data_IF_100263414674
#
_entry.id   IF_100263414674
#
_cell.length_a   1.000
_cell.length_b   1.000
_cell.length_c   1.000
_cell.angle_alpha   90.00
_cell.angle_beta   90.00
_cell.angle_gamma   90.00
#
_symmetry.space_group_name_H-M   'P 1'
#
loop_
_entity.id
_entity.type
_entity.pdbx_description
1 polymer ?
#
# COMPACT_ATOMS: atom_id res chain seq x y z
N UNK A 1 11.27 4.90 46.67
CA UNK A 1 10.23 3.74 45.91
C UNK A 1 9.48 3.79 44.66
N UNK A 2 9.31 5.09 44.54
CA UNK A 2 8.26 5.74 43.51
C UNK A 2 8.86 5.58 41.73
N UNK A 3 9.87 6.14 42.12
CA UNK A 3 11.52 5.70 41.10
C UNK A 3 11.32 4.32 40.45
N UNK A 4 11.33 3.45 41.09
CA UNK A 4 11.40 1.91 41.07
C UNK A 4 10.27 1.74 40.50
N UNK A 5 8.73 1.57 40.86
CA UNK A 5 7.94 2.17 39.93
C UNK A 5 7.67 2.28 39.15
N UNK A 6 8.13 3.48 38.66
CA UNK A 6 8.10 4.03 37.09
C UNK A 6 9.41 3.12 36.62
N UNK A 7 10.44 3.17 36.66
CA UNK A 7 11.27 2.34 35.78
C UNK A 7 10.66 0.83 35.52
N UNK A 8 10.16 -0.03 36.20
CA UNK A 8 9.59 -1.32 36.30
C UNK A 8 8.78 -1.24 34.98
N UNK A 9 7.74 0.18 35.31
CA UNK A 9 6.21 0.31 33.69
C UNK A 9 7.17 0.61 33.11
N UNK A 10 8.07 1.30 32.49
CA UNK A 10 8.74 1.64 31.34
C UNK A 10 9.41 0.27 31.04
N UNK A 11 10.15 -0.47 31.95
CA UNK A 11 10.50 -1.42 31.19
C UNK A 11 9.77 -2.49 30.73
N UNK A 12 8.30 -2.62 31.26
CA UNK A 12 7.08 -3.61 31.09
C UNK A 12 6.40 -3.00 29.79
N UNK A 13 6.64 -1.93 29.79
CA UNK A 13 5.86 -1.28 28.59
C UNK A 13 6.75 -1.44 27.56
N UNK A 14 8.35 -1.23 27.35
CA UNK A 14 9.10 -1.16 26.56
C UNK A 14 9.14 -2.69 26.13
N UNK A 15 9.43 -3.70 27.23
CA UNK A 15 9.43 -5.19 26.54
C UNK A 15 8.04 -5.58 25.77
N UNK A 16 6.79 -4.72 26.03
CA UNK A 16 5.64 -5.24 25.44
C UNK A 16 5.59 -5.08 24.16
N UNK A 17 6.15 -3.84 23.67
CA UNK A 17 6.13 -3.35 22.25
C UNK A 17 7.49 -4.34 21.90
N UNK A 18 8.35 -4.30 22.47
CA UNK A 18 9.43 -5.07 21.61
C UNK A 18 8.60 -6.36 21.37
N UNK A 19 8.60 -6.94 21.82
CA UNK A 19 7.38 -8.31 21.91
C UNK A 19 6.37 -8.22 20.37
N UNK A 20 5.50 -7.15 20.74
CA UNK A 20 4.79 -6.73 19.61
C UNK A 20 5.51 -6.75 18.08
N UNK A 21 6.23 -6.23 18.22
CA UNK A 21 7.76 -5.87 16.74
C UNK A 21 8.03 -7.09 16.58
N UNK A 22 8.42 -7.79 17.25
CA UNK A 22 8.83 -9.36 16.99
C UNK A 22 7.87 -10.06 16.61
N UNK A 23 6.47 -9.88 17.06
CA UNK A 23 5.68 -11.10 16.50
C UNK A 23 5.27 -10.36 15.23
N UNK A 24 5.19 -9.30 15.16
CA UNK A 24 4.67 -8.45 13.50
C UNK A 24 5.66 -9.06 12.51
N UNK A 25 7.40 -9.36 12.79
CA UNK A 25 8.33 -9.17 12.21
C UNK A 25 8.26 -10.32 11.67
N UNK A 26 7.60 -11.36 12.34
CA UNK A 26 8.00 -13.16 12.48
C UNK A 26 7.75 -13.33 10.98
N UNK A 27 7.93 -14.27 10.42
CA UNK A 27 7.74 -14.54 8.73
C UNK A 27 6.04 -15.48 9.17
N UNK A 28 5.07 -14.61 8.63
CA UNK A 28 3.75 -14.86 8.60
C UNK A 28 3.64 -16.46 8.05
N UNK A 29 2.81 -17.48 8.61
CA UNK A 29 2.74 -18.62 8.34
C UNK A 29 2.05 -18.68 6.45
N UNK A 30 2.13 -19.64 5.51
CA UNK A 30 1.58 -19.24 4.28
C UNK A 30 0.27 -19.23 4.98
N UNK A 31 -0.66 -18.23 4.69
CA UNK A 31 -1.81 -18.17 4.90
C UNK A 31 -2.73 -19.11 3.83
N UNK A 32 -3.55 -19.95 3.72
CA UNK A 32 -4.45 -20.78 2.85
C UNK A 32 -4.37 -19.62 1.81
N UNK A 33 -3.94 -20.07 0.67
CA UNK A 33 -4.20 -19.22 -0.77
C UNK A 33 -5.60 -18.69 -0.58
N UNK A 34 -5.89 -18.06 -1.01
CA UNK A 34 -7.53 -18.42 -0.74
C UNK A 34 -8.20 -18.65 -2.16
N UNK A 35 -9.16 -19.20 -2.36
CA UNK A 35 -9.55 -20.01 -3.35
C UNK A 35 -9.32 -18.82 -4.09
N UNK A 36 -9.14 -19.43 -5.94
CA UNK A 36 -9.29 -18.37 -7.01
C UNK A 36 -10.69 -17.85 -7.68
N UNK A 37 -11.88 -18.46 -7.14
CA UNK A 37 -12.94 -18.40 -7.08
C UNK A 37 -13.41 -16.97 -6.08
N UNK A 38 -12.51 -16.95 -4.89
CA UNK A 38 -13.54 -15.91 -4.21
C UNK A 38 -12.58 -14.31 -4.27
N UNK A 39 -13.83 -13.45 -4.16
CA UNK A 39 -13.70 -11.73 -4.81
C UNK A 39 -12.51 -11.33 -3.26
N UNK A 40 -11.47 -10.98 -4.28
CA UNK A 40 -10.40 -10.19 -3.41
C UNK A 40 -10.11 -8.55 -3.70
N UNK A 41 -10.69 -8.15 -2.09
CA UNK A 41 -10.74 -6.57 -2.20
C UNK A 41 -9.32 -5.72 -2.69
N UNK A 42 -9.18 -4.81 -2.95
CA UNK A 42 -7.86 -4.59 -3.80
C UNK A 42 -7.62 -3.31 -3.69
N UNK A 43 -6.34 -2.83 -3.30
CA UNK A 43 -6.40 -1.26 -3.65
C UNK A 43 -4.95 -1.10 -3.99
N UNK A 44 -4.87 -0.17 -4.84
CA UNK A 44 -3.99 0.30 -5.49
C UNK A 44 -3.49 1.98 -4.98
N UNK A 45 -1.72 2.34 -5.41
CA UNK A 45 -1.52 3.53 -5.17
C UNK A 45 -1.14 4.07 -6.28
N UNK A 46 -1.43 5.46 -7.04
CA UNK A 46 -0.93 5.52 -8.36
C UNK A 46 -0.18 7.28 -8.08
N UNK A 47 0.90 6.42 -7.89
CA UNK A 47 2.29 7.28 -8.34
C UNK A 47 2.11 8.16 -9.39
N UNK A 48 2.51 9.71 -8.82
CA UNK A 48 2.59 10.79 -9.90
C UNK A 48 3.12 10.48 -11.27
N UNK A 49 2.82 10.93 -12.66
CA UNK A 49 3.17 10.98 -13.68
C UNK A 49 3.34 9.19 -14.05
N UNK A 50 4.86 9.13 -14.47
CA UNK A 50 5.36 7.81 -15.34
C UNK A 50 4.89 6.16 -14.19
N UNK A 51 5.14 6.17 -12.62
CA UNK A 51 4.45 5.67 -11.91
C UNK A 51 2.79 5.23 -12.00
N UNK A 52 1.85 6.04 -12.27
CA UNK A 52 0.41 5.70 -12.37
C UNK A 52 0.68 5.24 -13.37
N UNK A 53 1.10 4.92 -14.70
CA UNK A 53 1.33 3.93 -15.86
C UNK A 53 2.10 2.97 -16.05
N UNK A 54 3.29 2.99 -14.97
CA UNK A 54 3.28 1.62 -14.45
C UNK A 54 2.14 0.80 -13.46
N UNK A 55 1.49 1.56 -12.34
CA UNK A 55 0.79 1.00 -11.93
C UNK A 55 -0.50 0.60 -12.49
N UNK A 56 -0.93 1.38 -13.34
CA UNK A 56 -2.43 1.09 -14.07
C UNK A 56 -1.52 -0.24 -15.30
N UNK A 57 -0.90 -0.27 -15.85
CA UNK A 57 -0.37 -1.29 -16.38
C UNK A 57 -0.60 -2.86 -15.79
N UNK A 58 -0.22 -2.67 -14.57
CA UNK A 58 -0.23 -4.15 -13.33
C UNK A 58 -1.53 -4.43 -13.44
N UNK A 59 -2.29 -3.07 -13.01
CA UNK A 59 -3.65 -3.21 -12.53
C UNK A 59 -4.60 -4.04 -14.04
N UNK A 60 -3.83 -3.75 -15.41
CA UNK A 60 -4.77 -3.73 -16.69
C UNK A 60 -5.08 -5.41 -16.81
N UNK A 61 -3.98 -5.81 -16.41
CA UNK A 61 -3.44 -7.03 -15.91
C UNK A 61 -4.48 -8.32 -15.34
N UNK A 62 -4.91 -7.60 -14.41
CA UNK A 62 -5.68 -8.33 -13.63
C UNK A 62 -6.90 -8.37 -13.52
N UNK A 63 -7.76 -9.70 -13.19
CA UNK A 63 -9.16 -9.80 -13.52
C UNK A 63 -10.08 -9.19 -12.83
N UNK A 64 -10.77 -8.38 -13.11
CA UNK A 64 -11.71 -7.04 -12.21
C UNK A 64 -12.83 -8.33 -11.81
N UNK A 65 -13.29 -9.35 -12.17
CA UNK A 65 -14.30 -10.29 -11.59
C UNK A 65 -13.79 -10.56 -10.25
N UNK A 66 -12.84 -11.07 -10.21
CA UNK A 66 -11.79 -11.36 -8.66
C UNK A 66 -11.35 -10.36 -8.21
N UNK A 67 -10.90 -9.26 -8.64
CA UNK A 67 -10.39 -8.09 -7.67
C UNK A 67 -11.47 -6.87 -7.88
N UNK A 68 -12.23 -7.45 -6.83
CA UNK A 68 -13.29 -6.20 -6.28
C UNK A 68 -14.07 -6.48 -5.19
N UNK A 69 -13.95 -5.23 -4.23
CA UNK A 69 -14.04 -3.73 -4.89
C UNK A 69 -12.73 -3.35 -5.09
N UNK A 70 -12.79 -2.38 -6.11
CA UNK A 70 -11.24 -1.63 -6.33
C UNK A 70 -11.19 -0.48 -5.84
N UNK A 71 -9.87 0.02 -4.79
CA UNK A 71 -9.84 1.07 -4.77
C UNK A 71 -8.37 1.73 -4.92
N UNK A 72 -8.59 3.26 -5.75
CA UNK A 72 -7.76 3.73 -6.51
C UNK A 72 -7.54 4.77 -5.84
N UNK A 73 -6.33 5.11 -5.05
CA UNK A 73 -5.67 5.96 -4.39
C UNK A 73 -4.37 6.92 -4.96
N UNK A 74 -4.99 8.28 -5.25
CA UNK A 74 -4.55 9.34 -5.83
C UNK A 74 -3.64 10.07 -5.43
N UNK A 75 -2.49 10.93 -6.00
CA UNK A 75 -1.99 12.24 -4.99
C UNK A 75 -2.74 13.50 -5.43
N UNK A 76 -3.02 14.22 -4.23
CA UNK A 76 -3.24 15.61 -4.89
C UNK A 76 -2.83 16.24 -5.75
N UNK A 77 -3.64 16.76 -6.97
CA UNK A 77 -3.00 17.65 -7.97
C UNK A 77 -2.66 16.81 -9.06
N UNK A 78 -2.99 15.54 -9.13
CA UNK A 78 -2.72 14.77 -10.47
C UNK A 78 -4.62 14.31 -11.05
N UNK A 79 -4.75 15.01 -11.35
CA UNK A 79 -6.31 14.99 -12.43
C UNK A 79 -6.05 14.21 -13.89
N UNK A 80 -4.98 13.93 -14.01
CA UNK A 80 -4.61 13.17 -15.12
C UNK A 80 -5.14 11.33 -14.48
N UNK A 81 -4.49 11.06 -13.77
CA UNK A 81 -4.40 9.82 -13.66
C UNK A 81 -5.79 9.47 -12.78
N UNK A 82 -6.21 10.12 -12.15
CA UNK A 82 -7.90 10.25 -11.78
C UNK A 82 -8.67 9.70 -13.39
N UNK A 83 -8.50 10.48 -14.60
CA UNK A 83 -8.74 10.45 -15.99
C UNK A 83 -8.49 8.88 -16.40
N UNK A 84 -6.85 8.74 -16.32
CA UNK A 84 -6.62 7.24 -16.73
C UNK A 84 -7.09 6.15 -15.95
N UNK A 85 -7.58 6.34 -14.89
CA UNK A 85 -8.17 5.33 -14.09
C UNK A 85 -9.98 5.16 -14.50
N UNK A 86 -10.62 6.18 -14.79
CA UNK A 86 -11.62 6.18 -15.34
C UNK A 86 -11.58 5.26 -16.81
N UNK A 87 -10.78 5.46 -16.99
CA UNK A 87 -10.70 5.26 -18.94
C UNK A 87 -10.53 3.60 -18.79
N UNK A 88 -9.39 3.10 -18.08
CA UNK A 88 -8.95 1.72 -17.70
C UNK A 88 -10.54 0.94 -17.09
N UNK A 89 -11.16 1.57 -16.25
CA UNK A 89 -12.74 0.71 -15.30
C UNK A 89 -13.74 0.98 -17.28
N UNK A 90 -13.82 2.13 -17.85
CA UNK A 90 -14.32 2.22 -18.62
C UNK A 90 -14.00 1.31 -19.77
N UNK A 91 -13.21 0.91 -20.15
CA UNK A 91 -12.68 -0.05 -21.17
C UNK A 91 -13.04 -1.71 -20.39
N UNK A 92 -12.46 -1.76 -19.36
CA UNK A 92 -12.63 -3.14 -18.96
C UNK A 92 -14.13 -3.70 -18.67
N UNK A 93 -14.69 -2.19 -18.47
CA UNK A 93 -16.94 -2.70 -18.24
C UNK A 93 -17.25 -2.94 -19.52
N UNK A 94 -16.65 -2.59 -20.59
CA UNK A 94 -17.35 -2.66 -22.03
C UNK A 94 -16.94 -4.43 -22.33
N UNK A 95 -16.16 -4.66 -21.52
CA UNK A 95 -15.70 -6.10 -22.11
C UNK A 95 -16.13 -7.39 -21.01
N UNK A 96 -16.99 -6.30 -19.76
CA UNK A 96 -17.58 -7.30 -18.95
C UNK A 96 -19.13 -7.07 -18.65
N UNK A 97 -19.42 -6.05 -19.65
CA UNK A 97 -21.15 -5.54 -19.79
C UNK A 97 -21.78 -7.48 -20.36
N UNK A 98 -21.45 -8.56 -20.55
CA UNK A 98 -22.00 -9.89 -20.91
C UNK A 98 -22.57 -10.16 -19.63
N UNK A 99 -22.14 -9.52 -18.83
CA UNK A 99 -22.49 -10.99 -17.18
C UNK A 99 -22.40 -9.83 -16.32
N UNK A 100 -23.70 -9.42 -15.75
CA UNK A 100 -24.61 -8.96 -14.49
C UNK A 100 -24.13 -7.00 -14.45
N UNK A 101 -25.72 -6.54 -14.34
CA UNK A 101 -25.69 -5.27 -13.82
C UNK A 101 -25.76 -5.33 -11.96
N UNK A 102 -24.87 -5.28 -11.88
CA UNK A 102 -24.41 -4.81 -10.01
C UNK A 102 -24.81 -3.50 -9.67
N UNK A 103 -25.96 -2.91 -8.70
CA UNK A 103 -25.92 -2.10 -8.33
C UNK A 103 -25.22 -0.97 -7.76
N UNK A 104 -23.65 -1.96 -7.37
CA UNK A 104 -22.51 -1.26 -6.35
C UNK A 104 -21.45 -0.66 -7.11
N UNK A 105 -21.02 0.36 -6.92
CA UNK A 105 -19.66 1.22 -7.07
C UNK A 105 -18.57 -0.07 -7.76
N UNK A 106 -18.13 0.01 -8.87
CA UNK A 106 -17.26 -1.06 -9.23
C UNK A 106 -15.64 -0.70 -8.74
N UNK A 107 -15.83 0.43 -8.55
CA UNK A 107 -14.28 1.27 -7.67
C UNK A 107 -14.77 2.55 -7.04
N UNK A 108 -13.61 3.01 -6.41
CA UNK A 108 -13.28 3.93 -5.52
C UNK A 108 -12.88 4.38 -5.82
N UNK A 109 -12.35 6.24 -5.91
CA UNK A 109 -11.38 6.86 -5.85
C UNK A 109 -10.83 7.41 -4.54
N UNK A 110 -9.49 7.48 -4.09
CA UNK A 110 -9.79 8.57 -2.65
C UNK A 110 -8.42 9.41 -3.42
N UNK A 111 -8.28 10.18 -2.69
CA UNK A 111 -6.88 11.22 -3.07
C UNK A 111 -6.27 11.57 -1.78
N UNK A 112 -4.98 11.18 -1.77
CA UNK A 112 -4.33 12.08 -0.57
C UNK A 112 -3.24 12.64 -0.96
N UNK A 113 -2.94 13.89 0.11
CA UNK A 113 -2.26 15.05 -0.17
C UNK A 113 -0.37 14.50 -0.33
N UNK A 114 0.21 15.01 -0.99
CA UNK A 114 1.77 14.58 -1.55
C UNK A 114 2.15 14.61 -0.29
N UNK A 115 3.07 13.70 0.07
CA UNK A 115 4.50 13.76 1.19
C UNK A 115 5.38 14.41 1.24
N UNK A 116 5.51 14.98 -0.27
CA UNK A 116 6.73 16.06 -0.86
C UNK A 116 6.70 16.79 -2.14
N UNK A 117 6.10 17.89 -2.12
CA UNK A 117 5.87 18.51 -3.44
C UNK A 117 7.30 18.60 -4.28
N UNK A 118 7.06 18.83 -5.63
CA UNK A 118 8.30 19.10 -6.34
C UNK A 118 8.97 20.03 -5.97
N UNK A 119 10.31 19.73 -5.85
CA UNK A 119 11.51 21.47 -5.83
C UNK A 119 11.23 21.41 -4.37
N UNK A 120 10.77 20.85 -3.06
CA UNK A 120 10.60 20.61 -1.80
C UNK A 120 12.08 20.01 -1.02
N UNK A 121 12.56 21.12 -0.51
CA UNK A 121 13.96 20.54 0.00
C UNK A 121 13.61 19.18 1.43
N UNK A 122 14.55 18.39 1.55
CA UNK A 122 14.08 17.34 2.20
C UNK A 122 14.22 17.39 3.49
N UNK A 123 14.63 18.69 3.89
CA UNK A 123 14.41 18.93 5.55
C UNK A 123 13.17 20.25 5.27
N UNK A 124 12.64 20.58 4.58
CA UNK A 124 11.20 21.12 4.64
C UNK A 124 10.05 20.02 4.57
N UNK A 125 10.29 19.11 4.71
CA UNK A 125 9.37 17.22 3.89
C UNK A 125 8.07 17.06 5.38
N UNK A 126 8.97 16.88 6.08
CA UNK A 126 8.51 16.99 7.37
C UNK A 126 7.00 16.60 7.27
N UNK A 127 6.54 18.32 7.44
CA UNK A 127 5.40 18.59 8.13
C UNK A 127 4.47 17.97 7.02
N UNK A 128 4.37 18.52 5.22
CA UNK A 128 3.72 17.75 4.71
C UNK A 128 4.09 16.63 4.32
N UNK A 129 4.74 15.88 5.15
CA UNK A 129 4.62 13.94 5.40
C UNK A 129 4.10 13.81 6.36
N UNK A 130 3.89 14.55 7.57
CA UNK A 130 2.57 14.56 8.32
C UNK A 130 1.27 14.74 8.25
N UNK A 131 1.27 15.96 7.43
CA UNK A 131 0.41 15.81 7.34
C UNK A 131 -0.85 14.93 5.80
N UNK A 132 0.71 14.48 4.97
CA UNK A 132 -0.05 12.79 4.61
C UNK A 132 -0.39 11.72 4.94
N UNK A 133 0.40 11.72 6.20
CA UNK A 133 0.04 10.55 7.20
C UNK A 133 -0.95 10.62 8.02
N UNK A 134 -1.51 11.93 8.18
CA UNK A 134 -2.91 11.99 8.89
C UNK A 134 -3.88 11.68 8.28
N UNK A 135 -3.64 11.99 6.95
CA UNK A 135 -4.67 11.97 5.62
C UNK A 135 -4.89 10.38 5.50
N UNK A 136 -3.66 9.63 4.99
CA UNK A 136 -3.66 7.83 5.18
C UNK A 136 -4.20 7.43 6.46
N UNK A 137 -3.92 7.69 7.47
CA UNK A 137 -4.68 6.98 8.83
C UNK A 137 -6.35 7.52 9.08
N UNK A 138 -6.35 8.54 8.66
CA UNK A 138 -8.03 8.55 8.52
C UNK A 138 -8.83 7.96 6.99
N UNK A 139 -8.11 7.38 5.98
CA UNK A 139 -9.10 6.76 5.25
C UNK A 139 -8.24 5.23 5.55
N UNK A 140 -6.85 4.80 5.70
CA UNK A 140 -7.01 3.56 6.07
C UNK A 140 -7.45 3.04 7.42
N UNK A 141 -7.37 4.05 8.71
CA UNK A 141 -8.03 3.36 9.69
C UNK A 141 -9.31 3.80 10.50
N UNK A 142 -9.15 5.45 10.57
CA UNK A 142 -10.63 5.40 11.03
C UNK A 142 -11.57 5.36 10.13
N UNK A 143 -11.85 5.79 9.01
CA UNK A 143 -12.84 5.94 8.04
C UNK A 143 -13.50 3.95 7.76
N UNK A 144 -12.49 2.64 7.98
CA UNK A 144 -12.74 1.76 7.98
C UNK A 144 -13.28 0.80 8.94
N UNK A 145 -12.91 1.41 10.28
CA UNK A 145 -13.16 0.98 11.81
C UNK A 145 -14.54 1.62 11.96
N UNK A 146 -15.09 3.01 11.49
CA UNK A 146 -16.63 3.19 11.43
C UNK A 146 -17.48 2.77 10.91
N UNK A 147 -16.88 2.32 9.62
CA UNK A 147 -18.01 1.87 8.71
C UNK A 147 -17.78 -0.08 8.79
N UNK A 148 -16.93 -0.51 8.89
CA UNK A 148 -16.75 -1.92 8.86
C UNK A 148 -15.83 -2.07 9.93
N UNK A 149 -16.01 -2.90 11.01
CA UNK A 149 -15.55 -3.19 12.41
C UNK A 149 -14.13 -4.20 12.36
N UNK A 150 -14.78 -5.05 11.31
CA UNK A 150 -14.21 -6.33 11.33
C UNK A 150 -13.14 -6.92 9.81
N UNK A 151 -13.05 -5.58 9.29
CA UNK A 151 -12.82 -6.14 7.60
C UNK A 151 -11.74 -4.82 7.55
N UNK A 152 -10.20 -4.96 6.98
CA UNK A 152 -9.42 -3.86 6.29
C UNK A 152 -10.63 -2.79 5.44
N UNK A 153 -9.51 -1.86 4.74
CA UNK A 153 -10.04 -0.94 3.79
C UNK A 153 -9.99 -2.32 2.43
N UNK A 154 -9.31 -2.82 2.39
CA UNK A 154 -8.76 -3.66 1.75
C UNK A 154 -8.01 -4.84 2.03
N UNK A 155 -7.77 -5.55 1.36
CA UNK A 155 -7.49 -7.18 1.45
C UNK A 155 -5.70 -6.75 1.12
N UNK A 156 -5.72 -6.31 -0.27
CA UNK A 156 -3.90 -6.15 -0.45
C UNK A 156 -4.19 -4.79 -1.05
N UNK A 157 -3.25 -4.00 -0.64
CA UNK A 157 -2.33 -2.82 -1.08
C UNK A 157 -1.41 -2.99 -2.06
N UNK A 158 -0.95 -2.90 -3.16
CA UNK A 158 -0.43 -2.41 -4.38
C UNK A 158 0.27 -1.14 -4.02
N UNK A 159 1.56 -1.08 -3.80
CA UNK A 159 2.25 0.19 -3.89
C UNK A 159 3.37 0.66 -5.05
N UNK A 160 3.36 1.29 -5.65
CA UNK A 160 4.41 1.47 -6.76
C UNK A 160 4.93 3.33 -6.45
N UNK A 161 5.72 3.87 -6.60
CA UNK A 161 5.93 5.42 -6.69
C UNK A 161 6.93 5.86 -5.70
N UNK A 162 7.09 7.36 -5.24
CA UNK A 162 7.80 7.91 -4.69
C UNK A 162 6.83 8.26 -2.76
N UNK A 163 7.55 9.29 -2.15
CA UNK A 163 7.10 9.18 -0.79
C UNK A 163 6.17 9.08 -0.16
N UNK A 164 4.85 9.22 -0.84
CA UNK A 164 3.49 9.19 -0.92
C UNK A 164 3.17 7.20 -0.32
N UNK A 165 3.45 7.48 -0.91
CA UNK A 165 3.63 5.60 -0.53
C UNK A 165 4.05 4.83 0.46
N UNK A 166 5.19 5.68 1.01
CA UNK A 166 5.76 5.78 2.85
C UNK A 166 4.88 5.96 3.93
N UNK A 167 4.00 7.37 3.17
CA UNK A 167 3.18 7.46 4.64
C UNK A 167 2.13 6.62 4.12
N UNK A 168 1.51 6.47 3.20
CA UNK A 168 0.31 4.98 3.13
C UNK A 168 1.05 3.94 3.67
N UNK A 169 1.97 3.10 3.65
CA UNK A 169 2.50 1.98 3.84
C UNK A 169 2.85 2.00 5.77
N UNK A 170 3.16 3.64 5.95
CA UNK A 170 3.19 3.31 7.61
C UNK A 170 1.84 3.72 8.05
N UNK A 171 0.66 4.40 7.71
CA UNK A 171 -0.08 3.89 8.31
C UNK A 171 -0.98 2.44 8.36
N UNK A 172 -0.65 1.80 7.25
CA UNK A 172 -1.12 0.35 7.36
C UNK A 172 -0.24 -0.43 7.98
N UNK A 173 0.96 -0.36 8.40
CA UNK A 173 2.08 -0.93 9.56
C UNK A 173 1.45 -0.39 11.07
N UNK A 174 0.87 0.84 10.80
CA UNK A 174 0.07 1.08 12.60
C UNK A 174 -1.00 0.51 12.88
N UNK A 175 -1.79 0.10 11.77
CA UNK A 175 -3.18 -0.60 12.02
C UNK A 175 -2.42 -2.48 12.25
N UNK A 176 -1.37 -2.81 11.56
CA UNK A 176 -0.86 -4.06 12.19
C UNK A 176 0.07 -3.77 13.64
N UNK A 177 0.66 -3.01 13.64
CA UNK A 177 1.16 -2.74 15.31
C UNK A 177 -0.19 -2.66 16.40
N UNK A 178 -1.34 -1.80 16.27
CA UNK A 178 -2.75 -1.92 16.94
C UNK A 178 -3.63 -3.48 17.22
N UNK A 179 -2.68 -4.02 16.11
CA UNK A 179 -4.09 -5.36 16.19
C UNK A 179 -4.97 -5.06 14.55
N UNK A 180 -5.26 -3.80 14.18
CA UNK A 180 -6.34 -3.67 13.61
C UNK A 180 -6.41 -4.34 12.46
N UNK A 181 -7.08 -4.72 11.76
CA UNK A 181 -7.42 -5.24 10.29
C UNK A 181 -6.10 -4.36 9.27
N UNK A 182 -5.70 -5.25 8.66
CA UNK A 182 -4.48 -3.97 7.70
C UNK A 182 -4.19 -4.80 6.15
N UNK A 183 -4.19 -4.42 4.94
CA UNK A 183 -4.09 -4.92 4.05
C UNK A 183 -2.41 -6.41 3.49
N UNK A 184 -2.40 -6.88 3.19
CA UNK A 184 -1.38 -7.32 2.42
C UNK A 184 -0.55 -6.41 1.98
N UNK A 185 0.67 -5.80 1.86
CA UNK A 185 1.12 -5.20 1.53
C UNK A 185 1.86 -5.55 0.33
N UNK A 186 2.45 -5.19 -1.07
CA UNK A 186 2.59 -5.45 -2.13
C UNK A 186 3.15 -4.58 -2.85
N UNK A 187 4.65 -3.91 -2.63
CA UNK A 187 5.63 -3.21 -3.34
C UNK A 187 6.10 -3.81 -4.87
N UNK A 188 5.94 -2.58 -5.66
CA UNK A 188 6.65 -3.22 -7.03
C UNK A 188 7.82 -2.08 -6.95
N UNK A 189 9.07 -2.34 -7.40
CA UNK A 189 10.12 -1.54 -7.76
C UNK A 189 9.66 -0.86 -8.96
N UNK A 190 9.64 0.27 -9.15
CA UNK A 190 10.05 1.62 -10.49
C UNK A 190 10.54 0.18 -11.88
N UNK A 191 9.71 0.73 -12.78
CA UNK A 191 10.69 -0.29 -14.01
C UNK A 191 12.03 0.50 -14.21
N UNK A 192 11.95 2.01 -13.89
CA UNK A 192 13.25 2.91 -14.66
C UNK A 192 14.78 2.00 -13.11
N UNK A 193 14.66 1.68 -12.63
CA UNK A 193 15.39 1.61 -11.51
C UNK A 193 16.28 -0.49 -11.68
N UNK A 194 17.20 0.61 -12.57
CA UNK A 194 17.88 -0.88 -12.73
C UNK A 194 18.34 -1.36 -11.83
N UNK A 195 19.65 -0.83 -11.54
CA UNK A 195 20.73 -1.27 -11.17
C UNK A 195 20.61 -1.13 -9.06
N UNK A 196 19.83 -0.17 -8.87
CA UNK A 196 19.89 0.11 -7.58
C UNK A 196 18.00 0.33 -7.23
N UNK A 197 17.98 -0.06 -6.20
CA UNK A 197 16.94 0.41 -5.65
C UNK A 197 15.99 1.78 -4.89
N UNK A 198 15.12 2.58 -5.73
CA UNK A 198 14.87 3.62 -5.15
C UNK A 198 14.71 3.96 -3.78
N UNK A 199 14.75 5.36 -3.37
CA UNK A 199 14.51 5.61 -1.70
C UNK A 199 13.56 5.13 -1.01
N UNK A 200 12.26 4.92 -1.47
CA UNK A 200 11.40 4.66 -1.45
C UNK A 200 11.27 2.97 -1.19
N UNK A 201 12.04 2.16 -2.08
CA UNK A 201 12.00 1.00 -2.26
C UNK A 201 13.21 0.13 -1.01
N UNK A 202 13.99 0.83 -0.53
CA UNK A 202 14.92 0.94 0.61
C UNK A 202 14.17 1.42 1.82
N UNK A 203 13.49 2.30 1.83
CA UNK A 203 12.85 1.92 3.22
C UNK A 203 11.39 1.00 3.53
N UNK A 204 10.94 0.73 2.19
CA UNK A 204 9.40 -0.14 2.30
C UNK A 204 10.15 -1.63 2.51
N UNK A 205 11.11 -1.59 2.03
CA UNK A 205 11.93 -3.19 1.50
C UNK A 205 11.25 -4.16 3.38
N UNK A 206 11.73 -3.42 5.18
CA UNK A 206 11.28 -4.30 5.52
C UNK A 206 9.88 -4.11 5.87
N UNK A 207 9.03 -3.18 5.35
CA UNK A 207 7.69 -3.21 5.74
C UNK A 207 6.89 -4.12 5.20
N UNK A 208 6.81 -4.14 4.07
CA UNK A 208 5.92 -4.56 3.05
C UNK A 208 6.09 -6.67 2.96
N UNK A 209 5.31 -7.15 2.50
CA UNK A 209 4.84 -8.40 2.78
C UNK A 209 5.66 -9.46 1.60
N UNK A 210 5.52 -8.36 0.43
CA UNK A 210 6.13 -8.76 -0.76
C UNK A 210 6.80 -7.07 -1.26
N UNK A 211 8.38 -7.82 -1.85
CA UNK A 211 8.99 -6.34 -2.43
C UNK A 211 9.41 -7.09 -3.57
N UNK A 212 8.55 -6.51 -4.31
CA UNK A 212 8.65 -6.94 -6.45
C UNK A 212 9.50 -6.27 -7.17
N UNK A 213 10.48 -6.58 -8.02
CA UNK A 213 11.95 -6.29 -8.32
C UNK A 213 11.53 -6.42 -10.08
N UNK A 214 12.25 -5.87 -10.76
CA UNK A 214 11.45 -6.13 -12.15
C UNK A 214 12.87 -6.31 -13.04
N UNK A 215 14.34 -6.16 -12.43
CA UNK A 215 15.66 -6.58 -12.69
C UNK A 215 16.32 -7.43 -12.11
N UNK A 216 16.89 -8.39 -12.62
CA UNK A 216 17.72 -9.32 -12.04
C UNK A 216 18.82 -8.93 -10.85
N UNK A 217 19.79 -7.66 -11.41
CA UNK A 217 20.70 -6.93 -10.49
C UNK A 217 19.82 -6.28 -9.48
N UNK A 218 18.93 -6.59 -9.04
CA UNK A 218 18.16 -5.78 -8.04
C UNK A 218 17.80 -7.34 -7.01
N UNK A 219 17.80 -8.52 -7.78
CA UNK A 219 17.79 -9.77 -6.74
C UNK A 219 18.86 -9.91 -5.43
N UNK A 220 20.02 -9.61 -6.32
CA UNK A 220 20.91 -9.98 -5.58
C UNK A 220 21.28 -8.84 -4.43
N UNK A 221 20.48 -7.68 -4.17
CA UNK A 221 20.27 -7.12 -2.97
C UNK A 221 20.00 -7.11 -1.60
N UNK A 222 18.92 -8.13 -2.06
CA UNK A 222 18.03 -8.85 -0.62
C UNK A 222 17.32 -10.27 -1.18
N UNK A 223 17.94 -10.83 0.13
CA UNK A 223 16.53 -12.57 -0.20
C UNK A 223 15.30 -12.13 0.00
N UNK A 224 14.68 -10.93 0.70
CA UNK A 224 13.37 -10.49 0.55
C UNK A 224 12.81 -10.01 -0.45
N UNK A 225 13.78 -10.02 -1.79
CA UNK A 225 13.52 -9.70 -2.92
C UNK A 225 12.71 -10.14 -3.85
N UNK A 226 10.98 -10.37 -4.90
CA UNK A 226 10.65 -11.43 -5.32
C UNK A 226 10.85 -10.65 -6.97
N UNK A 227 12.33 -11.82 -7.68
CA UNK A 227 12.11 -11.11 -8.89
C UNK A 227 11.36 -11.71 -9.88
N UNK A 228 10.83 -10.70 -10.95
CA UNK A 228 9.32 -10.91 -12.24
C UNK A 228 9.41 -10.93 -12.89
N UNK A 229 10.69 -10.72 -13.55
CA UNK A 229 10.75 -9.79 -15.07
C UNK A 229 10.37 -8.67 -15.08
N UNK A 230 10.02 -8.35 -16.30
CA UNK A 230 9.54 -7.31 -16.79
C UNK A 230 8.27 -6.76 -16.63
N UNK A 231 7.20 -6.37 -15.92
CA UNK A 231 5.80 -6.32 -15.56
C UNK A 231 5.52 -5.36 -15.74
N UNK A 232 6.24 -3.99 -16.71
CA UNK A 232 5.12 -3.18 -17.13
C UNK A 232 5.95 -2.79 -18.25
#
# INVERSE_FOLDING_TARGET
MDYLIVLLIFLGIALLLSLRIYCISLPKTKSKRPDSSEPCSFAVFLGSGGHTSEALTLVSALDFSRYYPRTYIISEGDGLSAQKVRDLEASKSKTMKAHIASTVPQYTLITIPRARRVHQSLLATPPTALYSLASCIYHVTILPLMQTRSSPFAEVLLLNGPGTCLTLCIATYINRFLGLPSPRLVYVESFARVQSLSLSGKLLRPLVDRFVVQWPELRKLSTKTDYRGWLV
#
